data_IF_875447770536
#
_entry.id   IF_875447770536
#
_cell.length_a   1.000
_cell.length_b   1.000
_cell.length_c   1.000
_cell.angle_alpha   90.00
_cell.angle_beta   90.00
_cell.angle_gamma   90.00
#
_symmetry.space_group_name_H-M   'P 1'
#
loop_
_entity.id
_entity.type
_entity.pdbx_description
1 polymer ?
#
# COMPACT_ATOMS: atom_id res chain seq x y z
N UNK A 1 67.86 -26.16 8.02
CA UNK A 1 68.05 -25.05 7.49
C UNK A 1 67.41 -24.56 6.70
N UNK A 2 67.16 -24.93 6.26
CA UNK A 2 66.14 -24.35 4.94
C UNK A 2 65.17 -23.60 5.18
N UNK A 3 64.34 -23.99 6.30
CA UNK A 3 63.34 -22.58 6.40
C UNK A 3 64.05 -21.06 6.61
N UNK A 4 65.21 -21.60 7.26
CA UNK A 4 65.41 -19.77 7.91
C UNK A 4 65.54 -19.28 6.33
N UNK A 5 66.18 -19.54 5.68
CA UNK A 5 66.43 -19.18 4.00
C UNK A 5 65.30 -18.84 3.45
N UNK A 6 64.71 -19.14 3.54
CA UNK A 6 62.79 -18.94 2.90
C UNK A 6 62.65 -17.65 3.70
N UNK A 7 62.91 -18.13 4.84
CA UNK A 7 62.38 -16.57 5.79
C UNK A 7 63.42 -15.36 5.77
N UNK A 8 64.34 -15.43 5.70
CA UNK A 8 65.56 -14.63 5.30
C UNK A 8 65.16 -14.04 3.75
N UNK A 9 64.47 -14.54 2.94
CA UNK A 9 65.12 -14.11 1.10
C UNK A 9 63.17 -13.65 1.05
N UNK A 10 62.16 -14.25 2.04
CA UNK A 10 60.86 -13.52 1.94
C UNK A 10 60.64 -12.67 3.11
N UNK A 11 61.29 -12.40 4.05
CA UNK A 11 60.93 -11.91 5.16
C UNK A 11 60.74 -10.37 4.83
N UNK A 12 61.03 -9.79 3.87
CA UNK A 12 61.03 -7.99 3.23
C UNK A 12 59.27 -8.48 2.57
N UNK A 13 58.83 -9.03 2.27
CA UNK A 13 57.41 -8.82 1.85
C UNK A 13 56.35 -9.23 2.66
N UNK A 14 57.06 -9.77 4.21
CA UNK A 14 56.11 -9.77 5.53
C UNK A 14 56.36 -8.56 5.78
N UNK A 15 57.35 -7.65 5.72
CA UNK A 15 57.01 -6.05 6.38
C UNK A 15 56.75 -5.14 5.05
N UNK A 16 56.76 -5.30 3.68
CA UNK A 16 55.74 -4.42 3.15
C UNK A 16 54.71 -5.11 3.10
N UNK A 17 53.77 -5.86 3.47
CA UNK A 17 52.41 -6.86 3.51
C UNK A 17 52.30 -5.97 4.70
N UNK A 18 53.21 -6.20 6.16
CA UNK A 18 52.35 -5.03 7.77
C UNK A 18 52.47 -3.67 7.49
N UNK A 19 53.16 -3.23 6.79
CA UNK A 19 53.29 -1.93 6.13
C UNK A 19 51.69 -0.95 5.58
N UNK A 20 51.88 -1.99 4.55
CA UNK A 20 50.42 -1.78 3.60
C UNK A 20 49.17 -1.86 4.03
N UNK A 21 48.94 -2.65 4.86
CA UNK A 21 47.59 -3.43 5.72
C UNK A 21 47.94 -2.06 6.76
N UNK A 22 48.92 -1.66 7.57
CA UNK A 22 48.86 -0.70 8.29
C UNK A 22 48.07 0.49 7.66
N UNK A 23 48.49 1.24 6.76
CA UNK A 23 47.83 2.15 6.06
C UNK A 23 46.81 2.09 5.30
N UNK A 24 46.36 0.76 5.04
CA UNK A 24 44.73 0.67 4.22
C UNK A 24 44.14 1.02 5.89
N UNK A 25 44.29 0.24 6.64
CA UNK A 25 43.63 0.42 8.44
C UNK A 25 43.63 1.96 8.60
N UNK A 26 44.53 2.39 8.74
CA UNK A 26 44.39 4.23 9.04
C UNK A 26 43.48 4.73 7.88
N UNK A 27 43.74 4.27 6.45
CA UNK A 27 42.66 5.27 5.68
C UNK A 27 41.52 4.93 5.81
N UNK A 28 41.05 3.59 6.18
CA UNK A 28 39.86 3.24 6.52
C UNK A 28 39.03 3.92 7.87
N UNK A 29 40.11 3.79 8.84
CA UNK A 29 39.45 4.29 10.18
C UNK A 29 39.44 6.09 10.16
N UNK A 30 40.45 6.69 9.35
CA UNK A 30 39.90 7.78 9.12
C UNK A 30 37.99 8.26 8.34
N UNK A 31 38.37 7.61 7.57
CA UNK A 31 37.01 7.42 6.49
C UNK A 31 36.12 6.91 7.67
N UNK A 32 36.03 6.23 8.45
CA UNK A 32 35.07 5.58 9.58
C UNK A 32 34.68 6.90 10.29
N UNK A 33 35.89 7.31 10.79
CA UNK A 33 35.53 8.61 11.82
C UNK A 33 35.21 9.92 11.08
N UNK A 34 35.55 10.12 10.12
CA UNK A 34 34.70 10.92 9.41
C UNK A 34 33.14 11.04 8.90
N UNK A 35 33.09 9.56 8.99
CA UNK A 35 31.12 9.23 8.84
C UNK A 35 30.49 9.25 10.03
N UNK A 36 31.50 8.28 11.08
CA UNK A 36 30.79 8.67 12.37
C UNK A 36 30.98 10.27 13.10
N UNK A 37 31.54 11.32 13.05
CA UNK A 37 31.25 12.63 13.47
C UNK A 37 30.23 13.17 12.43
N UNK A 38 30.02 12.90 11.05
CA UNK A 38 28.56 13.35 10.15
C UNK A 38 27.29 12.49 10.61
N UNK A 39 27.70 11.05 11.41
CA UNK A 39 26.46 10.36 12.65
C UNK A 39 26.22 11.39 13.28
N UNK A 40 26.69 11.33 14.07
CA UNK A 40 26.74 12.58 15.65
C UNK A 40 26.44 13.63 15.49
N UNK A 41 26.74 14.48 14.32
CA UNK A 41 26.19 15.51 14.14
C UNK A 41 24.54 15.44 13.44
N UNK A 42 24.50 14.86 12.65
CA UNK A 42 23.39 14.21 12.12
C UNK A 42 21.85 13.92 13.11
N UNK A 43 22.66 13.25 14.54
CA UNK A 43 21.83 13.10 15.36
C UNK A 43 21.45 14.21 16.51
N UNK A 44 22.41 15.20 16.69
CA UNK A 44 22.24 16.64 17.17
C UNK A 44 21.47 17.46 16.71
N UNK A 45 21.42 17.21 15.05
CA UNK A 45 20.69 18.13 14.65
C UNK A 45 19.08 17.58 14.11
N UNK A 46 19.06 15.94 14.44
CA UNK A 46 17.36 15.58 14.75
C UNK A 46 16.55 16.03 16.06
N UNK A 47 17.57 16.87 16.80
CA UNK A 47 17.35 17.42 18.51
C UNK A 47 16.60 18.86 18.20
N UNK A 48 16.97 19.48 17.14
CA UNK A 48 16.98 20.61 17.03
C UNK A 48 15.43 20.79 16.62
N UNK A 49 14.65 21.75 17.57
CA UNK A 49 13.10 21.67 17.59
C UNK A 49 12.70 22.52 16.32
N UNK A 50 13.29 23.03 15.20
CA UNK A 50 13.53 23.39 13.71
C UNK A 50 12.79 22.15 12.86
N UNK A 51 13.75 21.26 13.24
CA UNK A 51 13.40 19.48 12.09
C UNK A 51 12.53 19.33 12.31
N UNK A 52 11.76 18.77 13.59
CA UNK A 52 10.26 18.56 14.27
C UNK A 52 9.31 18.98 13.38
N UNK A 53 9.22 20.09 13.74
CA UNK A 53 8.20 21.00 12.62
C UNK A 53 8.06 20.63 11.88
N UNK A 54 9.53 21.21 10.84
CA UNK A 54 9.30 20.41 9.63
C UNK A 54 9.14 19.33 9.05
N UNK A 55 9.01 18.58 9.80
CA UNK A 55 8.84 17.08 9.60
C UNK A 55 7.38 16.80 9.58
N UNK A 56 7.21 17.42 10.96
CA UNK A 56 5.47 17.38 11.21
C UNK A 56 4.49 18.29 10.07
N UNK A 57 4.56 19.64 9.75
CA UNK A 57 4.11 20.32 8.50
C UNK A 57 4.50 19.36 7.35
N UNK A 58 5.66 18.60 7.23
CA UNK A 58 5.57 17.76 5.68
C UNK A 58 4.47 16.22 5.66
N UNK A 59 4.26 16.25 7.50
CA UNK A 59 3.37 14.92 7.08
C UNK A 59 2.15 15.83 7.26
N UNK A 60 1.37 16.85 7.95
CA UNK A 60 0.14 17.21 7.62
C UNK A 60 0.03 17.60 6.78
N UNK A 61 1.05 18.46 5.51
CA UNK A 61 1.07 18.80 4.22
C UNK A 61 0.42 17.51 3.64
N UNK A 62 1.17 16.21 3.57
CA UNK A 62 0.84 14.82 2.95
C UNK A 62 -0.69 14.65 3.13
N UNK A 63 -0.90 14.71 4.66
CA UNK A 63 -2.62 14.70 4.84
C UNK A 63 -3.45 15.45 4.25
N UNK A 64 -3.17 16.59 4.24
CA UNK A 64 -4.19 17.18 3.79
C UNK A 64 -4.49 17.31 2.07
N UNK A 65 -3.24 16.50 0.95
CA UNK A 65 -3.00 16.41 -0.22
C UNK A 65 -4.58 15.26 -0.22
N UNK A 66 -3.78 14.12 0.79
CA UNK A 66 -5.03 12.76 0.43
C UNK A 66 -6.06 13.50 0.48
N UNK A 67 -6.61 14.03 1.88
CA UNK A 67 -7.56 14.52 2.08
C UNK A 67 -8.49 15.27 0.81
N UNK A 68 -7.81 16.26 0.37
CA UNK A 68 -8.52 16.80 -1.08
C UNK A 68 -8.25 15.62 -2.23
N UNK A 69 -7.65 15.10 -2.40
CA UNK A 69 -8.14 14.04 -3.84
C UNK A 69 -8.94 13.00 -3.37
N UNK A 70 -9.31 12.26 -1.69
CA UNK A 70 -10.70 11.84 -1.29
C UNK A 70 -11.84 12.35 -1.67
N UNK A 71 -11.42 13.94 -1.66
CA UNK A 71 -13.19 15.07 -1.50
C UNK A 71 -13.16 15.07 -3.18
N UNK A 72 -12.24 15.56 -3.88
CA UNK A 72 -12.75 15.51 -4.93
C UNK A 72 -12.95 14.52 -5.86
N UNK A 73 -12.71 13.17 -5.34
CA UNK A 73 -13.44 11.55 -6.12
C UNK A 73 -14.69 11.60 -5.06
N UNK A 74 -15.00 12.12 -4.06
CA UNK A 74 -16.06 12.07 -3.80
C UNK A 74 -17.21 12.75 -4.22
N UNK A 75 -17.15 14.08 -4.75
CA UNK A 75 -17.52 15.10 -5.40
C UNK A 75 -17.93 14.90 -6.72
N UNK A 76 -16.84 13.98 -7.71
CA UNK A 76 -16.95 14.08 -8.66
C UNK A 76 -18.23 12.07 -8.82
N UNK A 77 -18.35 11.51 -7.85
CA UNK A 77 -18.85 10.63 -7.84
C UNK A 77 -20.42 10.67 -7.28
N UNK A 78 -21.04 12.23 -6.17
CA UNK A 78 -22.09 12.72 -6.25
C UNK A 78 -22.39 13.09 -7.49
N UNK A 79 -22.18 13.63 -8.24
CA UNK A 79 -22.12 14.28 -9.34
C UNK A 79 -22.77 13.29 -10.15
N UNK A 80 -22.02 12.21 -10.22
CA UNK A 80 -22.54 11.11 -11.51
C UNK A 80 -23.34 10.35 -10.89
N UNK A 81 -23.88 10.52 -9.46
CA UNK A 81 -24.86 9.60 -8.76
C UNK A 81 -26.20 10.51 -9.70
N UNK A 82 -26.25 12.22 -8.97
CA UNK A 82 -26.96 12.43 -9.52
C UNK A 82 -27.83 13.31 -11.19
N UNK A 83 -26.89 12.59 -11.71
CA UNK A 83 -27.22 12.64 -13.06
C UNK A 83 -27.66 11.67 -13.76
N UNK A 84 -27.40 9.94 -13.07
CA UNK A 84 -27.94 8.86 -13.48
C UNK A 84 -29.63 9.09 -12.55
N UNK A 85 -29.24 9.86 -11.52
CA UNK A 85 -31.34 9.97 -10.54
C UNK A 85 -31.49 10.80 -11.04
N UNK A 86 -31.26 11.98 -12.01
CA UNK A 86 -31.67 12.97 -13.20
C UNK A 86 -32.62 12.43 -15.06
N UNK A 87 -31.43 11.28 -14.88
CA UNK A 87 -31.58 10.52 -16.32
C UNK A 87 -32.65 9.47 -15.69
N UNK A 88 -33.15 8.45 -14.91
CA UNK A 88 -33.86 7.41 -14.38
C UNK A 88 -35.34 8.29 -14.32
N UNK A 89 -35.32 9.91 -13.59
CA UNK A 89 -36.52 10.68 -13.45
C UNK A 89 -37.04 10.91 -14.65
N UNK A 90 -36.29 10.94 -15.85
CA UNK A 90 -36.45 11.35 -17.26
C UNK A 90 -36.95 10.38 -17.94
N UNK A 91 -36.55 9.32 -17.52
CA UNK A 91 -36.91 7.78 -18.48
C UNK A 91 -38.21 7.57 -18.04
N UNK A 92 -38.40 7.80 -16.42
CA UNK A 92 -39.71 7.15 -15.97
C UNK A 92 -41.20 8.27 -16.64
N UNK A 93 -40.73 9.49 -17.04
CA UNK A 93 -41.60 10.40 -17.45
C UNK A 93 -41.94 9.87 -18.92
N UNK A 94 -40.67 9.68 -20.06
CA UNK A 94 -41.19 9.67 -20.59
C UNK A 94 -41.65 8.19 -21.47
N UNK A 95 -41.51 6.87 -20.21
CA UNK A 95 -41.97 5.35 -20.34
C UNK A 95 -43.52 5.91 -20.43
N UNK A 96 -44.10 6.83 -19.18
CA UNK A 96 -45.18 7.37 -18.80
C UNK A 96 -46.06 8.16 -20.07
N UNK A 97 -45.65 8.97 -20.21
CA UNK A 97 -46.20 9.87 -21.51
C UNK A 97 -46.27 8.63 -22.98
N UNK A 98 -45.04 7.94 -23.04
CA UNK A 98 -45.00 6.82 -24.37
C UNK A 98 -46.65 6.09 -23.62
N UNK A 99 -46.66 5.54 -22.77
CA UNK A 99 -48.00 4.94 -22.05
C UNK A 99 -49.51 5.64 -22.07
N UNK A 100 -49.42 7.18 -22.11
CA UNK A 100 -50.15 7.56 -22.16
C UNK A 100 -50.82 8.16 -23.83
N UNK A 101 -49.48 8.36 -24.36
CA UNK A 101 -50.18 8.17 -26.02
C UNK A 101 -50.19 7.07 -26.87
N UNK A 102 -49.96 5.92 -25.96
CA UNK A 102 -50.47 4.57 -26.91
C UNK A 102 -50.00 3.93 -27.49
N UNK A 103 -48.12 4.59 -27.72
CA UNK A 103 -47.38 4.13 -28.43
C UNK A 103 -46.58 2.73 -27.94
N UNK A 104 -47.11 1.98 -27.16
CA UNK A 104 -46.86 1.16 -25.94
C UNK A 104 -46.14 -0.36 -26.48
N UNK A 105 -45.95 -0.24 -28.24
CA UNK A 105 -45.84 -1.70 -28.67
C UNK A 105 -45.11 -1.51 -29.98
N UNK A 106 -43.86 -1.49 -29.93
CA UNK A 106 -42.65 -2.66 -30.57
C UNK A 106 -41.31 -2.56 -30.53
N UNK A 107 -40.80 -1.95 -29.52
CA UNK A 107 -39.30 -1.49 -29.99
C UNK A 107 -38.35 -1.25 -28.61
N UNK A 108 -38.63 -2.68 -27.69
CA UNK A 108 -38.10 -2.49 -26.28
C UNK A 108 -37.20 -3.92 -26.52
N UNK A 109 -37.03 -4.56 -27.18
CA UNK A 109 -36.09 -5.46 -27.74
C UNK A 109 -34.86 -5.15 -28.33
N UNK A 110 -34.42 -4.32 -28.69
CA UNK A 110 -33.20 -3.91 -30.00
C UNK A 110 -32.28 -3.01 -28.91
N UNK A 111 -32.43 -2.50 -27.86
CA UNK A 111 -31.75 -1.92 -27.31
C UNK A 111 -31.09 -2.10 -26.14
N UNK A 112 -30.61 -3.21 -25.66
CA UNK A 112 -29.68 -3.88 -24.61
C UNK A 112 -28.62 -4.91 -26.32
N UNK A 113 -28.02 -4.58 -26.56
CA UNK A 113 -26.96 -5.31 -27.31
C UNK A 113 -25.98 -5.76 -25.67
N UNK A 114 -26.07 -7.03 -25.79
CA UNK A 114 -25.26 -7.97 -25.04
C UNK A 114 -24.06 -7.68 -25.08
N UNK A 115 -23.83 -7.06 -24.02
CA UNK A 115 -22.17 -7.36 -23.52
C UNK A 115 -21.64 -8.95 -23.26
N UNK A 116 -21.39 -9.45 -24.19
CA UNK A 116 -21.44 -10.69 -24.26
C UNK A 116 -20.24 -10.98 -22.97
N UNK A 117 -20.84 -12.23 -22.04
CA UNK A 117 -20.25 -12.82 -21.13
C UNK A 117 -20.36 -14.73 -21.80
N UNK A 118 -19.59 -15.06 -22.35
CA UNK A 118 -19.60 -16.93 -22.47
C UNK A 118 -19.64 -17.35 -21.38
N UNK A 119 -20.63 -18.17 -21.69
CA UNK A 119 -20.58 -19.86 -21.56
C UNK A 119 -22.05 -20.51 -21.47
N UNK A 120 -21.98 -21.80 -22.24
CA UNK A 120 -23.42 -22.44 -22.14
C UNK A 120 -23.99 -23.27 -21.08
N UNK A 121 -25.31 -23.08 -20.98
CA UNK A 121 -25.73 -24.15 -20.12
C UNK A 121 -25.85 -25.82 -20.37
N UNK A 122 -25.35 -26.28 -19.56
CA UNK A 122 -25.61 -27.96 -19.15
C UNK A 122 -26.18 -28.21 -17.59
N UNK A 123 -27.44 -28.05 -17.96
CA UNK A 123 -28.14 -28.67 -16.45
C UNK A 123 -27.44 -30.15 -16.38
N UNK A 124 -26.85 -30.23 -14.81
CA UNK A 124 -26.85 -31.50 -13.54
C UNK A 124 -27.01 -30.89 -12.17
N UNK A 125 -27.34 -32.11 -11.34
CA UNK A 125 -28.97 -32.87 -10.56
C UNK A 125 -27.78 -31.78 -9.54
N UNK A 126 -29.35 -31.29 -8.59
CA UNK A 126 -29.17 -31.18 -6.96
C UNK A 126 -28.30 -31.86 -5.98
N UNK A 127 -26.97 -31.07 -5.95
CA UNK A 127 -26.34 -32.20 -4.59
C UNK A 127 -26.18 -31.10 -3.67
N UNK A 128 -27.07 -31.30 -2.23
CA UNK A 128 -26.84 -30.28 -1.07
C UNK A 128 -25.48 -30.47 -1.05
N UNK A 129 -25.01 -29.11 -0.70
CA UNK A 129 -23.47 -28.56 -0.75
C UNK A 129 -23.88 -26.94 0.12
N UNK A 130 -23.49 -26.56 0.78
CA UNK A 130 -23.40 -25.32 1.93
C UNK A 130 -23.43 -24.25 1.11
N UNK A 131 -23.93 -23.60 1.24
CA UNK A 131 -23.58 -22.05 0.42
C UNK A 131 -22.20 -21.50 0.67
N UNK A 132 -21.66 -21.58 -0.03
CA UNK A 132 -20.06 -20.64 -0.48
C UNK A 132 -19.35 -19.65 0.34
N UNK A 133 -20.32 -19.07 1.04
CA UNK A 133 -20.12 -17.78 1.82
C UNK A 133 -20.92 -16.97 2.57
N UNK A 134 -20.83 -17.70 3.79
CA UNK A 134 -21.73 -17.57 5.23
C UNK A 134 -21.34 -15.52 6.07
N UNK A 135 -21.36 -14.69 4.57
CA UNK A 135 -20.49 -13.78 5.35
C UNK A 135 -19.80 -12.80 4.59
N UNK A 136 -20.56 -12.31 3.10
CA UNK A 136 -20.19 -11.30 2.24
C UNK A 136 -21.32 -10.53 1.99
N UNK A 137 -21.60 -9.54 2.78
CA UNK A 137 -22.34 -8.00 2.41
C UNK A 137 -21.51 -7.44 1.22
N UNK A 138 -21.60 -6.97 0.30
CA UNK A 138 -21.05 -6.01 -0.63
C UNK A 138 -21.26 -4.88 0.10
N UNK A 139 -22.51 -4.34 0.94
CA UNK A 139 -22.37 -2.85 1.23
C UNK A 139 -22.08 -2.65 2.62
N UNK A 140 -21.25 -3.82 3.19
CA UNK A 140 -20.96 -3.57 4.78
C UNK A 140 -20.06 -4.23 4.93
N UNK A 141 -19.23 -5.02 4.02
CA UNK A 141 -18.11 -5.41 4.27
C UNK A 141 -18.14 -6.50 5.68
N UNK A 142 -17.54 -7.82 5.33
CA UNK A 142 -17.55 -8.92 6.66
C UNK A 142 -16.71 -7.59 8.23
N UNK A 143 -17.52 -7.37 8.96
CA UNK A 143 -16.60 -7.07 9.88
C UNK A 143 -17.01 -7.87 11.13
N UNK A 144 -15.48 -7.91 10.92
CA UNK A 144 -14.80 -9.13 11.90
C UNK A 144 -14.33 -10.70 12.24
N UNK A 145 -13.40 -11.05 11.70
CA UNK A 145 -13.22 -12.55 12.27
C UNK A 145 -12.19 -13.32 12.49
N UNK A 146 -11.22 -12.73 10.92
CA UNK A 146 -10.58 -13.92 10.81
C UNK A 146 -8.81 -13.57 10.37
N UNK A 147 -8.62 -11.97 11.28
CA UNK A 147 -7.18 -11.78 11.83
C UNK A 147 -7.54 -10.66 12.81
N UNK A 148 -7.08 -11.68 14.42
CA UNK A 148 -7.00 -10.51 15.19
C UNK A 148 -6.21 -10.71 15.87
N UNK A 149 -4.93 -10.55 14.91
CA UNK A 149 -3.71 -10.73 15.85
C UNK A 149 -3.39 -9.18 16.58
N UNK A 150 -3.32 -9.24 17.98
CA UNK A 150 -2.95 -8.09 19.09
C UNK A 150 -1.87 -8.43 19.57
N UNK A 151 -0.85 -7.77 19.55
CA UNK A 151 0.30 -8.06 20.54
C UNK A 151 0.17 -8.33 21.70
N UNK A 152 0.50 -9.37 22.61
CA UNK A 152 0.15 -9.76 23.73
C UNK A 152 1.15 -8.86 24.88
N UNK A 153 0.04 -8.08 25.37
CA UNK A 153 0.29 -7.68 26.61
C UNK A 153 1.64 -7.66 27.49
N UNK A 154 2.88 -7.08 27.44
CA UNK A 154 4.02 -7.25 27.78
C UNK A 154 3.39 -6.04 29.04
N UNK A 155 3.42 -6.69 30.26
CA UNK A 155 2.91 -5.51 31.25
C UNK A 155 2.86 -6.45 32.56
N UNK A 156 3.32 -6.47 33.58
CA UNK A 156 3.33 -7.04 34.93
C UNK A 156 2.24 -7.54 35.42
N UNK A 157 1.81 -8.67 35.63
CA UNK A 157 0.42 -9.06 36.17
C UNK A 157 1.07 -8.63 38.27
N UNK A 158 0.23 -7.94 38.42
CA UNK A 158 -0.25 -7.73 39.96
C UNK A 158 -0.96 -6.43 40.07
N UNK A 159 -2.02 -6.47 40.76
CA UNK A 159 -2.16 -7.50 41.71
C UNK A 159 -4.39 -7.91 41.76
N UNK A 160 -4.30 -8.94 42.62
CA UNK A 160 -5.71 -8.57 43.19
C UNK A 160 -6.14 -7.68 44.61
#
# INVERSE_FOLDING_TARGET
AQVLHILSEYGWYILFSSIAIYFVLQRINGMLQSRSHKRTQASEAQLEPSLILRRQEAMDAARHRMQQELDEQAAKYREKQKEIEEEKRREKIEAWENMQEGKSTRKWTSLHPESESNTPNAAKAKSDKKNLRSGYNPLTGDGGGSCSWRPGRRGPSTGG
#
